data_IF_143665483169
#
_entry.id   IF_143665483169
#
_cell.length_a   1.000
_cell.length_b   1.000
_cell.length_c   1.000
_cell.angle_alpha   90.00
_cell.angle_beta   90.00
_cell.angle_gamma   90.00
#
_symmetry.space_group_name_H-M   'P 1'
#
loop_
_entity.id
_entity.type
_entity.pdbx_description
1 polymer ?
#
# COMPACT_ATOMS: atom_id res chain seq x y z
N UNK A 1 -62.91 -11.58 -19.12
CA UNK A 1 -64.27 -11.94 -18.79
C UNK A 1 -64.28 -12.63 -18.09
N UNK A 2 -64.63 -12.69 -16.96
CA UNK A 2 -66.10 -12.91 -16.09
C UNK A 2 -66.34 -14.72 -15.74
N UNK A 3 -66.35 -14.98 -14.38
CA UNK A 3 -66.70 -15.74 -13.50
C UNK A 3 -67.12 -17.42 -14.27
N UNK A 4 -67.04 -18.41 -12.99
CA UNK A 4 -67.13 -18.21 -11.72
C UNK A 4 -66.93 -19.89 -10.84
N UNK A 5 -66.75 -19.99 -9.66
CA UNK A 5 -66.83 -19.75 -8.22
C UNK A 5 -67.60 -20.54 -7.69
N UNK A 6 -67.51 -20.80 -6.28
CA UNK A 6 -68.28 -21.52 -5.48
C UNK A 6 -68.16 -22.95 -4.98
N UNK A 7 -68.15 -24.14 -4.13
CA UNK A 7 -67.82 -23.46 -2.72
C UNK A 7 -66.94 -24.51 -1.34
N UNK A 8 -66.87 -24.18 -1.14
CA UNK A 8 -66.71 -24.62 0.46
C UNK A 8 -67.60 -25.33 1.07
N UNK A 9 -67.43 -26.42 1.86
CA UNK A 9 -67.74 -26.99 2.95
C UNK A 9 -66.87 -27.39 4.03
N UNK A 10 -67.25 -27.35 5.26
CA UNK A 10 -66.59 -27.46 6.58
C UNK A 10 -66.99 -28.10 7.73
N UNK A 11 -66.74 -29.08 8.71
CA UNK A 11 -67.37 -29.76 9.86
C UNK A 11 -65.64 -30.14 10.38
N UNK A 12 -65.45 -29.71 11.63
CA UNK A 12 -65.72 -29.10 12.87
C UNK A 12 -65.78 -30.09 14.50
N UNK A 13 -65.34 -29.72 15.37
CA UNK A 13 -65.87 -30.82 16.34
C UNK A 13 -65.94 -31.61 16.71
N UNK A 14 -65.19 -32.41 18.01
CA UNK A 14 -64.55 -32.03 19.22
C UNK A 14 -63.94 -33.24 20.62
N UNK A 15 -63.34 -32.44 21.09
CA UNK A 15 -62.71 -32.70 22.33
C UNK A 15 -62.90 -33.66 23.43
N UNK A 16 -61.68 -34.17 23.90
CA UNK A 16 -61.81 -34.37 25.44
C UNK A 16 -59.95 -34.27 25.46
N UNK A 17 -59.61 -33.22 26.44
CA UNK A 17 -59.46 -32.93 27.65
C UNK A 17 -58.74 -34.35 28.84
N UNK A 18 -57.48 -33.63 29.42
CA UNK A 18 -56.98 -33.79 30.04
C UNK A 18 -56.28 -32.83 30.48
N UNK A 19 -55.77 -32.40 31.94
CA UNK A 19 -55.01 -31.32 32.24
C UNK A 19 -54.08 -31.31 33.48
N UNK A 20 -52.94 -30.63 33.13
CA UNK A 20 -52.48 -29.68 34.43
C UNK A 20 -51.97 -28.91 34.06
N UNK A 21 -52.25 -27.85 35.03
CA UNK A 21 -51.70 -26.43 35.15
C UNK A 21 -50.83 -26.43 36.38
N UNK A 22 -49.63 -25.67 36.41
CA UNK A 22 -48.85 -25.33 37.20
C UNK A 22 -48.23 -23.85 37.04
N UNK A 23 -48.27 -22.81 36.99
CA UNK A 23 -47.85 -21.40 37.10
C UNK A 23 -46.27 -21.32 36.75
N UNK A 24 -46.02 -19.36 36.78
CA UNK A 24 -44.85 -19.31 35.92
C UNK A 24 -43.35 -18.60 36.75
N UNK A 25 -42.36 -18.68 36.39
CA UNK A 25 -41.83 -17.56 36.21
C UNK A 25 -40.96 -16.73 35.00
N UNK A 26 -40.82 -15.49 35.21
CA UNK A 26 -40.50 -14.81 33.71
C UNK A 26 -38.78 -14.55 34.25
N UNK A 27 -38.10 -14.33 33.18
CA UNK A 27 -36.79 -14.31 33.41
C UNK A 27 -35.56 -14.26 34.04
N UNK A 28 -34.32 -14.31 33.30
CA UNK A 28 -33.03 -14.13 33.51
C UNK A 28 -31.62 -15.13 33.03
N UNK A 29 -31.55 -14.30 32.22
CA UNK A 29 -30.18 -14.13 31.57
C UNK A 29 -29.31 -15.28 31.91
N UNK A 30 -28.78 -15.98 30.57
CA UNK A 30 -28.02 -17.09 30.95
C UNK A 30 -26.62 -16.79 30.10
N UNK A 31 -25.79 -16.15 30.65
CA UNK A 31 -23.98 -16.00 30.12
C UNK A 31 -23.43 -17.36 30.03
N UNK A 32 -22.93 -17.24 28.42
CA UNK A 32 -22.47 -17.99 27.92
C UNK A 32 -20.87 -18.37 28.36
N UNK A 33 -20.72 -19.05 29.19
CA UNK A 33 -18.98 -19.34 29.63
C UNK A 33 -18.82 -20.27 28.71
N UNK A 34 -17.67 -19.68 27.07
CA UNK A 34 -16.67 -20.46 26.75
C UNK A 34 -15.36 -20.98 27.48
N UNK A 35 -15.32 -22.59 27.58
CA UNK A 35 -14.26 -22.98 28.29
C UNK A 35 -13.13 -22.79 27.84
N UNK A 36 -12.38 -23.02 28.60
CA UNK A 36 -10.48 -22.80 28.85
C UNK A 36 -10.34 -24.49 28.84
N UNK A 37 -10.11 -24.67 27.31
CA UNK A 37 -9.40 -25.78 27.73
C UNK A 37 -7.62 -24.79 27.94
N UNK A 38 -7.05 -25.67 28.81
CA UNK A 38 -5.93 -25.37 28.70
C UNK A 38 -5.07 -26.68 28.56
N UNK A 39 -4.17 -26.55 27.06
CA UNK A 39 -3.14 -27.28 26.55
C UNK A 39 -1.72 -26.59 27.04
N UNK A 40 -1.35 -27.45 27.92
CA UNK A 40 0.09 -27.20 28.57
C UNK A 40 0.97 -27.59 27.34
N UNK A 41 1.26 -26.41 26.57
CA UNK A 41 2.06 -26.32 25.43
C UNK A 41 3.12 -25.61 26.13
N UNK A 42 4.59 -25.86 26.37
CA UNK A 42 5.62 -25.92 27.05
C UNK A 42 5.83 -24.58 26.23
N UNK A 43 5.90 -23.36 26.86
CA UNK A 43 6.11 -21.70 26.38
C UNK A 43 7.55 -21.83 26.69
N UNK A 44 8.05 -21.99 25.43
CA UNK A 44 9.24 -21.21 24.60
C UNK A 44 8.56 -20.00 24.43
N UNK A 45 9.29 -19.38 25.54
CA UNK A 45 8.62 -17.68 25.23
C UNK A 45 10.00 -17.25 24.03
N UNK A 46 8.45 -17.08 22.84
CA UNK A 46 8.85 -15.99 21.50
C UNK A 46 10.00 -15.50 22.09
N UNK A 47 11.31 -15.74 21.54
CA UNK A 47 12.23 -14.55 21.42
C UNK A 47 11.87 -13.43 20.52
N UNK A 48 11.68 -12.64 21.57
CA UNK A 48 10.74 -10.94 20.56
C UNK A 48 11.95 -10.31 19.97
N UNK A 49 11.67 -10.34 18.36
CA UNK A 49 12.53 -10.04 17.48
C UNK A 49 11.80 -8.83 16.64
N UNK A 50 12.87 -7.99 15.93
CA UNK A 50 12.10 -6.59 15.12
C UNK A 50 12.49 -6.98 14.23
N UNK A 51 12.25 -5.97 13.12
CA UNK A 51 13.44 -5.69 11.82
C UNK A 51 13.99 -4.20 12.13
N UNK A 52 15.72 -4.55 11.83
CA UNK A 52 16.30 -3.15 11.41
C UNK A 52 16.33 -2.91 9.91
N UNK A 53 16.16 -1.83 9.30
CA UNK A 53 16.04 -1.78 7.61
C UNK A 53 16.81 -0.86 7.94
N UNK A 54 17.70 -1.49 6.19
CA UNK A 54 18.68 -0.18 5.82
C UNK A 54 18.63 0.16 4.44
N UNK A 55 18.99 0.92 3.43
CA UNK A 55 19.23 1.13 1.90
C UNK A 55 21.03 0.67 1.86
N UNK A 56 21.15 0.10 1.09
CA UNK A 56 22.43 -0.52 0.71
C UNK A 56 22.67 0.45 -0.79
N UNK A 57 23.53 1.41 -0.86
CA UNK A 57 24.01 2.55 -1.40
C UNK A 57 24.97 1.78 -2.84
N UNK A 58 24.68 2.42 -3.56
CA UNK A 58 26.28 2.82 -4.55
C UNK A 58 25.38 2.29 -5.77
N UNK A 59 24.61 1.29 -5.80
CA UNK A 59 23.82 0.94 -6.85
C UNK A 59 22.69 1.64 -7.90
N UNK A 60 22.31 2.48 -7.25
CA UNK A 60 21.36 3.45 -8.14
C UNK A 60 21.91 4.82 -8.09
N UNK A 61 21.73 5.99 -8.79
CA UNK A 61 22.24 7.10 -9.22
C UNK A 61 21.48 8.09 -8.31
N UNK A 62 20.24 7.27 -7.30
CA UNK A 62 19.38 7.96 -6.50
C UNK A 62 20.33 7.56 -5.10
N UNK A 63 21.35 7.12 -4.92
CA UNK A 63 21.89 7.04 -3.87
C UNK A 63 22.58 8.25 -3.72
N UNK A 64 23.58 8.38 -4.54
CA UNK A 64 24.68 9.38 -4.93
C UNK A 64 23.97 10.96 -4.03
N UNK A 65 24.54 11.39 -3.10
CA UNK A 65 24.08 13.04 -2.94
C UNK A 65 24.16 13.90 -4.12
N UNK A 66 24.80 13.91 -5.15
CA UNK A 66 25.22 14.86 -6.39
C UNK A 66 23.70 14.51 -7.62
N UNK A 67 23.06 12.96 -7.46
CA UNK A 67 22.17 13.47 -7.97
C UNK A 67 21.02 14.09 -7.79
N UNK A 68 20.44 15.10 -8.52
CA UNK A 68 19.78 16.50 -8.13
C UNK A 68 18.01 15.38 -8.63
N UNK A 69 17.38 15.53 -8.00
CA UNK A 69 15.61 14.66 -8.32
C UNK A 69 15.07 15.67 -8.95
N UNK A 70 15.22 16.71 -9.23
CA UNK A 70 14.30 17.85 -9.69
C UNK A 70 14.14 17.11 -11.01
N UNK A 71 13.54 17.05 -12.20
CA UNK A 71 13.10 16.50 -13.23
C UNK A 71 14.38 14.96 -13.91
N UNK A 72 14.72 14.69 -12.97
CA UNK A 72 15.15 13.24 -12.90
C UNK A 72 13.64 12.06 -13.06
N UNK A 73 14.67 11.80 -14.72
CA UNK A 73 13.31 10.80 -15.24
C UNK A 73 14.29 9.09 -15.12
N UNK A 74 13.47 8.35 -14.60
CA UNK A 74 14.04 6.80 -14.45
C UNK A 74 13.73 6.42 -16.27
N UNK A 75 13.16 6.64 -16.64
CA UNK A 75 12.60 6.16 -17.93
C UNK A 75 13.99 5.96 -18.48
N UNK A 76 14.50 6.84 -18.54
CA UNK A 76 15.58 7.44 -19.73
C UNK A 76 17.08 7.09 -19.25
N UNK A 77 17.09 6.76 -17.73
CA UNK A 77 18.28 5.89 -17.08
C UNK A 77 18.33 4.75 -16.85
N UNK A 78 17.37 3.76 -17.59
CA UNK A 78 17.07 2.67 -16.74
C UNK A 78 17.05 2.38 -14.86
N UNK A 79 15.71 2.79 -14.86
CA UNK A 79 15.71 3.27 -13.20
C UNK A 79 16.72 3.79 -12.34
N UNK A 80 17.91 4.38 -13.11
CA UNK A 80 19.26 4.79 -12.26
C UNK A 80 20.19 3.53 -12.08
N UNK A 81 19.93 2.66 -12.29
CA UNK A 81 20.84 1.38 -12.20
C UNK A 81 22.22 1.90 -12.80
N UNK A 82 23.44 1.72 -11.64
CA UNK A 82 24.49 2.34 -12.36
C UNK A 82 25.10 1.07 -12.85
N UNK A 83 25.92 1.73 -14.39
CA UNK A 83 26.61 0.15 -14.85
C UNK A 83 28.17 0.21 -14.10
N UNK A 84 28.52 -1.06 -13.50
CA UNK A 84 29.25 -1.51 -12.42
C UNK A 84 29.48 -3.06 -12.70
N UNK A 85 30.75 -3.32 -11.96
CA UNK A 85 31.53 -4.73 -11.98
C UNK A 85 30.30 -4.90 -10.40
N UNK A 86 30.22 -6.45 -10.45
CA UNK A 86 29.67 -7.01 -8.71
C UNK A 86 30.91 -7.60 -8.63
N UNK A 87 30.54 -8.53 -7.31
CA UNK A 87 31.15 -9.60 -7.26
C UNK A 87 30.58 -10.90 -7.68
N UNK A 88 29.41 -10.93 -7.73
CA UNK A 88 28.77 -12.20 -8.38
C UNK A 88 29.29 -12.33 -10.23
N UNK A 89 29.53 -11.47 -10.87
CA UNK A 89 29.91 -10.92 -12.19
C UNK A 89 30.77 -12.46 -12.36
N UNK A 90 32.13 -12.83 -11.39
CA UNK A 90 33.26 -13.84 -12.09
C UNK A 90 32.62 -15.30 -11.92
N UNK A 91 31.36 -15.50 -11.53
CA UNK A 91 31.07 -16.90 -11.26
C UNK A 91 29.60 -16.92 -12.43
N UNK A 92 28.90 -15.71 -12.33
CA UNK A 92 27.68 -15.57 -13.58
C UNK A 92 27.43 -15.00 -14.66
N UNK A 93 28.72 -13.91 -14.57
CA UNK A 93 28.54 -13.83 -16.12
C UNK A 93 29.92 -13.37 -16.81
N UNK A 94 31.04 -14.32 -16.61
CA UNK A 94 32.47 -13.40 -16.78
C UNK A 94 33.03 -12.70 -17.80
N UNK A 95 32.17 -13.38 -18.96
CA UNK A 95 32.39 -12.98 -20.27
C UNK A 95 31.83 -11.78 -20.16
N UNK A 96 30.90 -11.24 -19.20
CA UNK A 96 29.87 -9.27 -19.15
C UNK A 96 29.22 -9.62 -20.89
N UNK A 97 28.22 -10.65 -21.10
CA UNK A 97 27.45 -10.93 -22.24
C UNK A 97 26.19 -10.30 -21.47
N UNK A 98 25.60 -10.34 -20.24
CA UNK A 98 24.23 -10.37 -19.41
C UNK A 98 24.00 -8.69 -19.30
N UNK A 99 22.99 -8.32 -19.59
CA UNK A 99 22.86 -7.08 -19.37
C UNK A 99 23.03 -6.32 -17.70
N UNK A 100 22.91 -5.24 -17.55
CA UNK A 100 23.24 -4.97 -16.21
C UNK A 100 22.03 -5.11 -15.07
N UNK A 101 20.98 -5.42 -15.14
CA UNK A 101 20.07 -5.96 -14.39
C UNK A 101 20.26 -7.65 -14.31
N UNK A 102 20.40 -8.46 -15.52
CA UNK A 102 21.02 -9.74 -14.94
C UNK A 102 21.86 -9.83 -13.98
N UNK A 103 22.84 -8.81 -13.88
CA UNK A 103 24.03 -8.97 -13.31
C UNK A 103 24.00 -8.67 -12.05
N UNK A 104 22.84 -7.33 -11.76
CA UNK A 104 22.04 -6.93 -10.79
C UNK A 104 21.51 -7.97 -9.93
N UNK A 105 20.53 -8.69 -10.79
CA UNK A 105 19.40 -9.70 -9.97
C UNK A 105 20.45 -10.76 -9.56
N UNK A 106 21.37 -11.39 -10.10
CA UNK A 106 22.72 -12.16 -9.52
C UNK A 106 23.35 -11.49 -8.24
N UNK A 107 23.95 -10.44 -8.55
CA UNK A 107 24.11 -9.98 -7.07
C UNK A 107 23.63 -9.94 -6.00
N UNK A 108 22.09 -9.63 -6.34
CA UNK A 108 21.28 -9.69 -5.11
C UNK A 108 20.95 -10.68 -4.78
N UNK A 109 20.90 -11.94 -5.34
CA UNK A 109 20.79 -13.57 -4.95
C UNK A 109 22.20 -14.04 -4.39
N UNK A 110 23.71 -13.45 -4.98
CA UNK A 110 24.83 -13.73 -3.91
C UNK A 110 24.44 -13.01 -2.54
N UNK A 111 24.14 -11.77 -2.20
CA UNK A 111 24.55 -11.04 -1.22
C UNK A 111 23.00 -12.06 -0.14
N UNK A 112 22.15 -12.59 -0.54
CA UNK A 112 21.30 -13.06 0.43
C UNK A 112 21.79 -14.63 0.30
N UNK A 113 22.41 -15.36 -0.61
CA UNK A 113 23.19 -16.30 -0.38
C UNK A 113 24.44 -16.59 0.18
N UNK A 114 25.08 -15.53 1.01
CA UNK A 114 25.88 -15.34 1.52
C UNK A 114 25.93 -14.74 2.82
N UNK A 115 24.12 -14.47 3.40
CA UNK A 115 23.73 -13.46 4.59
C UNK A 115 23.77 -14.71 5.56
N UNK A 116 23.63 -14.19 6.67
CA UNK A 116 23.10 -14.92 8.31
C UNK A 116 21.43 -15.56 7.61
N UNK A 117 21.20 -16.45 8.51
CA UNK A 117 19.56 -16.27 7.89
C UNK A 117 18.68 -15.65 8.77
N UNK A 118 18.88 -14.69 9.08
CA UNK A 118 18.15 -13.47 9.82
C UNK A 118 18.74 -12.54 9.20
N UNK A 119 19.22 -12.17 7.39
CA UNK A 119 19.67 -11.27 7.39
C UNK A 119 19.07 -10.90 5.82
N UNK A 120 18.31 -10.59 5.30
CA UNK A 120 17.81 -10.71 3.62
C UNK A 120 18.09 -9.48 2.81
N UNK A 121 18.62 -9.53 1.63
CA UNK A 121 18.05 -8.25 0.56
C UNK A 121 17.23 -8.29 -0.27
N UNK A 122 16.64 -7.40 -0.20
CA UNK A 122 15.36 -7.05 -1.08
C UNK A 122 15.02 -5.63 -1.96
N UNK A 123 14.77 -5.72 -3.30
CA UNK A 123 14.21 -4.97 -3.94
C UNK A 123 12.93 -4.31 -4.14
N UNK A 124 12.90 -2.97 -3.80
CA UNK A 124 11.47 -1.99 -3.34
C UNK A 124 11.61 -1.31 -4.37
N UNK A 125 10.39 -1.07 -6.11
CA UNK A 125 10.15 -0.19 -6.72
C UNK A 125 9.03 0.80 -6.40
N UNK A 126 9.63 1.72 -5.58
CA UNK A 126 8.39 2.40 -4.87
C UNK A 126 7.91 3.59 -5.75
N UNK A 127 6.93 3.38 -6.48
CA UNK A 127 6.40 4.16 -7.45
C UNK A 127 4.89 5.64 -6.76
N UNK A 128 4.94 6.54 -7.12
CA UNK A 128 4.36 7.92 -6.80
C UNK A 128 3.10 7.76 -7.88
N UNK A 129 1.59 8.11 -7.59
CA UNK A 129 0.74 7.71 -8.36
C UNK A 129 0.96 8.95 -9.43
N UNK A 130 0.40 8.45 -10.49
CA UNK A 130 0.16 9.71 -11.88
C UNK A 130 -0.38 10.90 -11.23
N UNK A 131 -0.38 11.93 -12.18
CA UNK A 131 -1.76 13.03 -11.52
C UNK A 131 -2.63 13.25 -11.85
N UNK A 132 -3.28 13.22 -10.02
CA UNK A 132 -4.99 13.23 -9.77
C UNK A 132 -5.59 14.54 -9.87
N UNK A 133 -6.52 14.72 -10.22
CA UNK A 133 -7.56 16.00 -9.83
C UNK A 133 -7.42 16.88 -8.75
N UNK A 134 -6.49 16.41 -7.53
CA UNK A 134 -6.17 16.57 -6.87
C UNK A 134 -4.71 17.82 -6.72
N UNK A 135 -3.62 16.87 -7.52
CA UNK A 135 -2.40 18.01 -8.10
C UNK A 135 -3.13 18.97 -9.03
N UNK A 136 -3.98 18.65 -9.82
CA UNK A 136 -4.41 20.00 -10.76
C UNK A 136 -4.71 21.05 -9.96
N UNK A 137 -5.70 20.72 -9.14
CA UNK A 137 -7.07 21.43 -8.19
C UNK A 137 -5.33 22.79 -7.23
N UNK A 138 -4.50 21.88 -6.64
CA UNK A 138 -3.40 22.32 -5.88
C UNK A 138 -2.37 23.02 -6.62
N UNK A 139 -2.11 23.15 -8.39
CA UNK A 139 -1.73 23.09 -9.11
C UNK A 139 -2.09 25.03 -9.36
N UNK A 140 -3.52 24.68 -9.76
CA UNK A 140 -4.43 25.61 -9.85
C UNK A 140 -4.50 26.85 -8.79
N UNK A 141 -5.24 27.04 -7.50
CA UNK A 141 -4.98 27.39 -6.44
C UNK A 141 -3.80 27.98 -6.33
N UNK A 142 -2.66 26.85 -5.96
CA UNK A 142 -1.49 26.97 -5.26
C UNK A 142 -1.54 26.71 -4.06
N UNK A 143 -0.39 25.72 -3.57
CA UNK A 143 0.21 25.37 -2.36
C UNK A 143 -0.69 25.90 -0.78
N UNK A 144 -0.66 27.36 -1.16
CA UNK A 144 -1.09 28.30 -0.18
C UNK A 144 -2.20 28.45 0.18
N UNK A 145 -3.21 28.29 -0.74
CA UNK A 145 -4.44 28.46 -1.13
C UNK A 145 -5.23 26.94 -0.55
N UNK A 146 -4.21 26.01 -1.00
CA UNK A 146 -4.86 24.73 -1.35
C UNK A 146 -5.06 23.95 0.31
N UNK A 147 -3.48 24.20 0.74
CA UNK A 147 -3.55 23.87 2.31
C UNK A 147 -4.40 24.73 3.34
N UNK A 148 -4.65 26.07 3.38
CA UNK A 148 -5.12 26.76 4.32
C UNK A 148 -6.83 26.35 4.16
N UNK A 149 -7.33 25.89 2.54
CA UNK A 149 -8.93 26.08 2.20
C UNK A 149 -9.29 25.07 1.28
N UNK A 150 -8.93 24.80 0.07
CA UNK A 150 -9.69 24.18 -1.04
C UNK A 150 -9.36 22.81 -0.47
N UNK A 151 -8.10 22.07 0.20
CA UNK A 151 -7.96 20.69 0.08
C UNK A 151 -8.74 20.37 1.21
N UNK A 152 -9.69 21.17 2.08
CA UNK A 152 -10.73 20.83 3.20
C UNK A 152 -11.66 20.75 2.37
N UNK A 153 -12.23 21.56 1.64
CA UNK A 153 -13.28 21.08 0.49
C UNK A 153 -13.41 19.57 0.27
N UNK A 154 -14.27 19.50 -0.32
CA UNK A 154 -14.66 18.18 -1.26
C UNK A 154 -14.05 17.97 -2.46
N UNK A 155 -14.61 19.41 -3.36
CA UNK A 155 -14.04 19.38 -4.54
C UNK A 155 -14.89 21.53 -4.73
N UNK A 156 -14.44 21.70 -6.18
CA UNK A 156 -15.52 23.01 -6.76
C UNK A 156 -16.74 22.10 -7.32
N UNK A 157 -17.24 23.53 -7.94
CA UNK A 157 -18.46 23.12 -9.14
C UNK A 157 -18.08 22.05 -10.23
N UNK A 158 -16.89 22.12 -10.36
CA UNK A 158 -16.52 20.77 -11.70
C UNK A 158 -16.12 19.67 -11.50
N UNK A 159 -15.69 19.44 -9.98
CA UNK A 159 -14.47 18.39 -9.64
C UNK A 159 -14.11 17.96 -8.13
N UNK A 160 -14.47 17.18 -8.11
CA UNK A 160 -14.09 16.37 -6.55
C UNK A 160 -12.84 15.82 -6.58
N UNK A 161 -12.11 16.06 -5.15
CA UNK A 161 -10.70 15.63 -4.87
C UNK A 161 -11.22 14.29 -3.57
N UNK A 162 -11.83 14.57 -3.52
CA UNK A 162 -12.48 13.32 -2.39
C UNK A 162 -12.06 11.94 -3.09
N UNK A 163 -11.11 11.19 -2.93
CA UNK A 163 -10.10 9.86 -2.85
C UNK A 163 -10.02 10.25 -4.30
N UNK A 164 -9.57 11.52 -5.24
CA UNK A 164 -9.22 11.99 -6.19
C UNK A 164 -8.90 10.50 -7.44
N UNK A 165 -9.39 10.53 -8.72
CA UNK A 165 -9.02 10.26 -9.51
C UNK A 165 -8.59 10.56 -10.60
N UNK A 166 -7.23 9.73 -11.40
CA UNK A 166 -6.24 10.24 -12.39
C UNK A 166 -6.55 11.18 -13.03
N UNK A 167 -6.34 12.38 -13.33
CA UNK A 167 -6.38 13.34 -14.54
C UNK A 167 -5.92 12.28 -16.41
N UNK A 168 -6.65 12.37 -17.39
CA UNK A 168 -5.80 11.85 -18.43
C UNK A 168 -4.54 11.80 -18.64
N UNK A 169 -3.69 13.08 -17.97
CA UNK A 169 -2.29 13.27 -17.67
C UNK A 169 -1.77 12.11 -17.23
N UNK A 170 -2.41 11.65 -15.76
CA UNK A 170 -2.13 10.92 -14.66
C UNK A 170 -1.93 9.32 -15.24
N UNK A 171 -3.33 9.55 -16.11
CA UNK A 171 -3.17 7.72 -16.65
C UNK A 171 -1.77 7.77 -18.04
N UNK A 172 -1.83 9.00 -18.82
CA UNK A 172 -0.52 8.78 -19.82
C UNK A 172 1.06 8.77 -19.39
N UNK A 173 0.96 9.01 -17.71
CA UNK A 173 2.14 8.91 -16.89
C UNK A 173 2.61 7.35 -16.74
N UNK A 174 1.16 6.77 -15.95
CA UNK A 174 1.09 5.53 -15.73
C UNK A 174 1.51 4.86 -17.07
N UNK A 175 0.65 4.91 -18.29
CA UNK A 175 1.29 4.43 -19.84
C UNK A 175 2.19 4.26 -19.92
N UNK A 176 2.85 5.22 -19.52
CA UNK A 176 4.42 5.42 -20.39
C UNK A 176 5.18 5.10 -19.27
N UNK A 177 4.64 4.62 -18.20
CA UNK A 177 5.82 3.74 -16.71
C UNK A 177 5.44 2.21 -17.58
N UNK A 178 4.31 1.86 -17.92
CA UNK A 178 3.84 0.77 -18.80
C UNK A 178 5.02 0.10 -19.98
N UNK A 179 4.97 0.79 -21.04
CA UNK A 179 5.94 1.03 -22.13
C UNK A 179 7.37 0.77 -21.65
N UNK A 180 7.97 1.65 -20.64
CA UNK A 180 9.12 0.98 -19.86
C UNK A 180 9.19 0.13 -19.48
N UNK A 181 8.54 0.02 -18.54
CA UNK A 181 8.33 -1.86 -17.80
C UNK A 181 8.47 -2.92 -19.16
N UNK A 182 7.74 -2.79 -20.26
CA UNK A 182 7.88 -3.61 -21.25
C UNK A 182 8.77 -3.44 -21.97
N UNK A 183 9.32 -2.56 -21.78
CA UNK A 183 11.06 -2.67 -22.88
C UNK A 183 12.11 -3.12 -21.52
N UNK A 184 12.09 -2.76 -20.18
CA UNK A 184 12.71 -3.03 -19.48
C UNK A 184 12.76 -4.35 -19.32
N UNK A 185 11.62 -5.56 -19.71
CA UNK A 185 11.47 -6.98 -19.44
C UNK A 185 11.92 -7.57 -20.72
N UNK A 186 11.84 -7.04 -22.20
CA UNK A 186 12.30 -7.18 -23.25
C UNK A 186 13.41 -7.16 -23.63
N UNK A 187 13.96 -6.03 -23.36
CA UNK A 187 15.45 -5.37 -23.39
C UNK A 187 16.37 -5.77 -22.83
N UNK A 188 16.15 -5.21 -21.12
CA UNK A 188 17.16 -5.60 -20.33
C UNK A 188 16.43 -6.36 -19.12
N UNK A 189 15.75 -7.01 -19.61
CA UNK A 189 15.76 -8.33 -18.36
C UNK A 189 15.64 -8.07 -17.45
N UNK A 190 15.35 -6.96 -16.54
CA UNK A 190 14.86 -6.75 -15.52
C UNK A 190 14.01 -8.03 -14.65
N UNK A 191 14.58 -8.15 -13.34
CA UNK A 191 13.45 -9.16 -12.75
C UNK A 191 12.38 -8.41 -12.16
N UNK A 192 11.08 -8.50 -12.58
CA UNK A 192 10.15 -8.11 -12.27
C UNK A 192 9.27 -8.47 -11.35
N UNK A 193 8.99 -7.17 -10.27
CA UNK A 193 8.16 -7.64 -8.98
C UNK A 193 7.71 -9.22 -9.13
N UNK A 194 7.73 -9.44 -7.68
CA UNK A 194 7.10 -11.10 -7.40
C UNK A 194 5.96 -11.04 -6.62
N UNK A 195 5.87 -9.38 -6.21
CA UNK A 195 4.42 -8.84 -5.31
C UNK A 195 4.31 -7.80 -5.59
N UNK A 196 2.62 -7.41 -5.65
CA UNK A 196 2.40 -5.88 -6.07
C UNK A 196 1.60 -4.85 -4.63
N UNK A 197 2.27 -4.31 -3.48
CA UNK A 197 1.41 -3.42 -3.05
C UNK A 197 0.74 -2.18 -3.40
N UNK A 198 -0.13 -1.81 -3.29
CA UNK A 198 -1.08 -0.51 -3.36
C UNK A 198 -1.28 -0.18 -2.38
N UNK A 199 -1.55 1.25 -2.06
CA UNK A 199 -2.46 2.35 -1.81
C UNK A 199 -3.81 2.21 -1.75
N UNK A 200 -4.91 2.17 -0.91
CA UNK A 200 -6.54 2.01 -1.02
C UNK A 200 -6.72 3.51 -1.60
N UNK A 201 -6.07 4.45 -2.27
CA UNK A 201 -6.87 5.38 -2.80
C UNK A 201 -6.42 5.48 -4.28
N UNK A 202 -7.86 5.94 -4.83
CA UNK A 202 -7.62 5.58 -5.80
C UNK A 202 -6.84 5.64 -7.28
N UNK A 203 -6.47 6.59 -7.33
CA UNK A 203 -5.33 7.60 -7.80
C UNK A 203 -3.78 6.26 -8.11
N UNK A 204 -3.58 5.73 -6.62
CA UNK A 204 -3.02 4.46 -6.88
C UNK A 204 -2.84 3.68 -7.13
N UNK A 205 -4.21 2.77 -7.31
CA UNK A 205 -4.96 1.71 -7.92
C UNK A 205 -4.92 2.35 -9.05
N UNK A 206 -5.30 2.90 -9.65
CA UNK A 206 -5.85 3.30 -10.86
C UNK A 206 -3.91 3.34 -11.86
N UNK A 207 -2.61 4.23 -11.20
CA UNK A 207 -1.73 4.24 -11.59
C UNK A 207 -1.33 2.57 -11.63
N UNK A 208 -0.86 1.83 -10.42
CA UNK A 208 -0.59 0.25 -10.50
C UNK A 208 -1.41 -0.59 -11.68
N UNK A 209 -2.51 -0.31 -11.67
CA UNK A 209 -3.69 -1.15 -13.31
C UNK A 209 -2.79 -0.31 -14.30
N UNK A 210 -2.78 0.81 -14.85
CA UNK A 210 -2.29 1.53 -15.90
C UNK A 210 -0.43 1.22 -16.17
N UNK A 211 0.29 0.79 -15.40
CA UNK A 211 1.28 0.61 -15.45
C UNK A 211 1.70 -0.94 -15.89
N UNK A 212 0.73 -1.92 -15.13
CA UNK A 212 1.21 -3.56 -14.77
C UNK A 212 0.50 -4.59 -15.54
N UNK A 213 -0.83 -4.15 -15.80
CA UNK A 213 -1.99 -4.79 -16.28
C UNK A 213 -1.11 -4.77 -17.80
N UNK A 214 -1.32 -6.08 -18.49
CA UNK A 214 -1.54 -6.39 -19.78
C UNK A 214 0.07 -6.56 -19.97
N UNK A 215 1.27 -6.66 -18.93
CA UNK A 215 2.65 -6.98 -19.08
C UNK A 215 2.65 -8.31 -19.19
N UNK A 216 3.43 -8.74 -20.28
CA UNK A 216 4.45 -10.04 -20.20
C UNK A 216 4.92 -10.37 -19.10
N UNK A 217 4.27 -10.83 -17.65
CA UNK A 217 4.62 -11.30 -16.50
C UNK A 217 4.61 -12.75 -16.63
N UNK A 218 5.64 -13.59 -15.71
CA UNK A 218 5.68 -14.74 -15.64
C UNK A 218 4.23 -15.77 -15.42
N UNK A 219 3.85 -16.19 -15.65
CA UNK A 219 2.62 -17.31 -15.38
C UNK A 219 2.35 -17.34 -13.74
N UNK A 220 3.71 -17.52 -12.70
CA UNK A 220 3.43 -18.09 -11.73
C UNK A 220 3.74 -16.61 -10.44
N UNK A 221 3.84 -15.51 -11.48
CA UNK A 221 3.98 -14.04 -10.51
C UNK A 221 2.87 -13.02 -11.04
N UNK A 222 1.62 -13.63 -11.70
CA UNK A 222 0.49 -12.74 -12.04
C UNK A 222 0.64 -11.46 -11.59
N UNK A 223 0.11 -10.25 -12.19
CA UNK A 223 0.00 -8.89 -11.65
C UNK A 223 -1.74 -9.59 -11.02
N UNK A 224 -1.63 -9.22 -9.28
CA UNK A 224 -2.49 -9.37 -8.39
C UNK A 224 -1.61 -9.13 -6.94
N UNK A 225 -2.33 -7.46 -7.17
CA UNK A 225 -2.21 -6.44 -5.96
C UNK A 225 -2.88 -7.12 -4.75
N UNK A 226 -2.46 -6.15 -3.60
CA UNK A 226 -2.72 -6.26 -2.44
C UNK A 226 -2.35 -5.06 -1.72
N UNK A 227 -4.02 -4.57 -1.32
CA UNK A 227 -4.69 -2.99 -0.91
C UNK A 227 -3.96 -3.26 0.42
N UNK A 228 -2.81 -2.29 0.64
CA UNK A 228 -2.40 -1.85 2.05
C UNK A 228 -2.88 -0.83 2.74
N UNK A 229 -3.70 -0.72 3.77
CA UNK A 229 -4.22 0.62 4.20
C UNK A 229 -3.25 1.89 4.69
N UNK A 230 -2.16 1.45 5.15
CA UNK A 230 -1.01 2.11 6.13
C UNK A 230 -0.09 2.61 4.76
N UNK A 231 -0.35 2.03 3.33
CA UNK A 231 0.52 2.53 2.46
C UNK A 231 -0.41 4.18 1.59
N UNK A 232 -1.72 4.79 2.38
CA UNK A 232 -1.66 5.95 2.18
C UNK A 232 -1.06 7.23 2.65
N UNK A 233 -1.41 8.26 1.71
CA UNK A 233 -0.70 9.64 1.59
C UNK A 233 -1.08 10.09 3.06
N UNK A 234 -0.48 11.54 3.99
CA UNK A 234 -0.83 12.06 5.12
C UNK A 234 -2.07 11.64 5.42
N UNK A 235 -2.36 11.46 6.78
CA UNK A 235 -3.43 11.56 7.07
C UNK A 235 -4.50 12.47 7.72
N UNK A 236 -5.87 12.83 6.86
CA UNK A 236 -6.66 14.14 7.61
C UNK A 236 -6.62 15.48 6.97
N UNK A 237 -7.56 16.30 7.40
CA UNK A 237 -7.53 17.33 7.21
C UNK A 237 -8.08 17.80 5.57
N UNK A 238 -7.05 17.38 4.40
CA UNK A 238 -7.22 16.87 3.29
C UNK A 238 -7.96 16.26 2.76
N UNK A 239 -9.17 16.78 2.08
CA UNK A 239 -10.31 15.37 2.01
C UNK A 239 -9.80 14.59 0.91
N UNK A 240 -8.80 14.87 0.00
CA UNK A 240 -7.81 14.02 -1.16
C UNK A 240 -7.32 12.65 -0.66
N UNK A 241 -6.85 12.44 1.04
CA UNK A 241 -6.38 11.86 1.76
C UNK A 241 -7.71 10.95 2.35
N UNK A 242 -9.03 11.05 2.29
CA UNK A 242 -9.77 10.44 2.64
C UNK A 242 -10.00 9.47 1.63
N UNK A 243 -10.57 8.32 2.09
CA UNK A 243 -10.59 7.10 0.72
C UNK A 243 -11.86 6.71 0.99
N UNK A 244 -12.00 5.74 -0.26
CA UNK A 244 -13.80 5.57 -0.45
C UNK A 244 -13.59 3.97 0.28
N UNK A 245 -14.86 3.37 0.11
CA UNK A 245 -15.12 2.27 0.81
C UNK A 245 -14.61 1.10 0.58
N UNK A 246 -14.65 -0.02 1.21
CA UNK A 246 -14.23 -1.24 1.46
C UNK A 246 -14.79 -1.74 0.33
N UNK A 247 -16.14 -1.67 -0.16
CA UNK A 247 -16.98 -1.84 -1.19
C UNK A 247 -16.22 -1.44 -2.15
N UNK A 248 -16.23 -0.13 -2.58
CA UNK A 248 -16.42 0.77 -3.76
C UNK A 248 -14.63 -0.08 -4.35
N UNK A 249 -13.76 0.41 -3.17
CA UNK A 249 -12.31 -0.06 -3.81
C UNK A 249 -11.99 -2.02 -4.47
N UNK A 250 -12.98 -3.03 -4.01
CA UNK A 250 -13.71 -4.38 -4.18
C UNK A 250 -13.89 -4.02 -5.45
N UNK A 251 -15.08 -3.27 -5.87
CA UNK A 251 -16.10 -3.46 -7.02
C UNK A 251 -14.92 -2.96 -8.16
N UNK A 252 -14.36 -1.85 -7.90
CA UNK A 252 -13.16 -1.72 -8.74
C UNK A 252 -12.57 -2.17 -9.50
N UNK A 253 -11.94 -3.24 -8.57
CA UNK A 253 -10.62 -4.37 -8.99
C UNK A 253 -11.14 -5.43 -8.23
N UNK A 254 -12.10 -6.26 -8.76
CA UNK A 254 -12.67 -7.43 -7.71
C UNK A 254 -11.95 -8.61 -7.70
N UNK A 255 -10.82 -8.95 -8.21
CA UNK A 255 -9.74 -9.90 -7.78
C UNK A 255 -8.38 -9.26 -7.21
N UNK A 256 -8.34 -8.35 -6.87
CA UNK A 256 -7.08 -7.67 -6.10
C UNK A 256 -7.67 -8.50 -4.57
N UNK A 257 -7.02 -8.19 -3.83
CA UNK A 257 -6.70 -8.98 -2.58
C UNK A 257 -6.73 -7.75 -1.57
N UNK A 258 -7.39 -7.00 -0.95
CA UNK A 258 -7.53 -6.36 0.57
C UNK A 258 -7.56 -6.91 1.83
N UNK A 259 -6.25 -6.54 2.41
CA UNK A 259 -5.82 -6.88 3.83
C UNK A 259 -7.01 -7.26 4.83
N UNK A 260 -6.70 -7.90 5.63
CA UNK A 260 -7.49 -8.37 6.79
C UNK A 260 -7.27 -7.27 7.57
N UNK A 261 -8.55 -7.10 8.43
CA UNK A 261 -9.09 -6.09 9.16
C UNK A 261 -9.32 -5.13 8.48
N UNK A 262 -9.05 -4.84 7.14
CA UNK A 262 -9.34 -3.51 6.78
C UNK A 262 -11.06 -2.85 6.37
N UNK A 263 -11.29 -1.62 7.40
CA UNK A 263 -12.90 -1.38 7.74
C UNK A 263 -13.12 -1.10 5.99
N UNK A 264 -14.71 -1.33 6.43
CA UNK A 264 -15.80 -0.73 5.46
C UNK A 264 -15.17 0.71 4.84
N UNK A 265 -15.17 1.27 5.78
CA UNK A 265 -15.65 3.09 5.96
C UNK A 265 -13.90 3.57 6.50
N UNK A 266 -13.96 4.64 6.25
CA UNK A 266 -12.70 5.60 6.57
C UNK A 266 -12.66 5.87 7.81
N UNK A 267 -11.75 4.95 8.87
CA UNK A 267 -12.02 5.28 10.11
C UNK A 267 -10.78 6.16 10.63
N UNK A 268 -9.84 6.33 9.89
CA UNK A 268 -8.21 6.46 10.16
C UNK A 268 -8.51 8.04 9.82
N UNK A 269 -8.98 8.86 8.55
CA UNK A 269 -8.95 10.35 8.14
C UNK A 269 -9.93 10.90 9.13
N UNK A 270 -9.26 12.22 9.67
CA UNK A 270 -10.28 13.34 10.51
C UNK A 270 -9.70 14.58 9.99
N UNK A 271 -11.61 15.16 10.19
CA UNK A 271 -11.44 16.13 9.08
C UNK A 271 -10.86 17.49 10.05
N UNK A 272 -10.12 17.56 11.74
CA UNK A 272 -9.19 18.66 12.40
C UNK A 272 -7.91 18.28 12.85
N UNK A 273 -7.55 17.32 12.56
CA UNK A 273 -6.16 16.40 13.14
C UNK A 273 -5.23 15.99 11.52
N UNK A 274 -4.38 16.16 11.50
CA UNK A 274 -3.18 16.17 10.19
C UNK A 274 -2.37 15.28 11.09
N UNK A 275 -2.03 14.61 10.02
CA UNK A 275 -0.78 13.46 10.66
C UNK A 275 0.71 13.89 10.82
N UNK A 276 1.39 14.33 11.20
CA UNK A 276 2.98 14.60 11.12
C UNK A 276 3.77 14.09 10.53
N UNK A 277 5.03 14.22 10.05
CA UNK A 277 6.16 13.52 9.46
C UNK A 277 6.47 12.05 10.33
N UNK A 278 6.59 12.63 12.00
CA UNK A 278 7.39 11.52 12.86
C UNK A 278 5.81 10.48 13.16
N UNK A 279 4.79 11.03 13.09
CA UNK A 279 3.00 10.24 13.07
C UNK A 279 3.58 9.13 11.53
N UNK A 280 3.37 9.59 10.24
CA UNK A 280 4.03 9.19 8.75
C UNK A 280 4.85 7.91 8.92
N UNK A 281 6.54 8.52 9.79
CA UNK A 281 7.31 7.42 9.89
C UNK A 281 6.95 6.18 11.04
N UNK A 282 6.45 7.04 12.04
CA UNK A 282 6.29 5.68 12.86
C UNK A 282 4.96 4.40 12.26
N UNK A 283 4.02 5.23 11.12
CA UNK A 283 3.22 4.56 10.62
C UNK A 283 3.73 3.72 9.81
N UNK A 284 4.77 4.18 8.75
CA UNK A 284 5.34 3.68 7.63
C UNK A 284 6.36 2.68 8.02
N UNK A 285 7.53 2.35 9.39
CA UNK A 285 7.37 1.32 9.90
C UNK A 285 6.73 0.13 10.54
N UNK A 286 5.56 0.81 11.02
CA UNK A 286 4.99 -0.37 10.96
C UNK A 286 4.51 -1.29 9.55
N UNK A 287 4.18 -0.52 8.25
CA UNK A 287 3.85 -1.17 7.40
C UNK A 287 4.83 -1.87 6.91
N UNK A 288 6.39 -1.78 6.38
CA UNK A 288 7.58 -2.15 6.10
C UNK A 288 7.83 -3.30 7.09
N UNK A 289 7.59 -3.11 7.77
CA UNK A 289 7.75 -4.38 9.14
C UNK A 289 6.58 -5.42 8.52
N UNK A 290 5.46 -4.89 8.76
CA UNK A 290 4.34 -6.05 8.08
C UNK A 290 4.74 -6.48 6.85
N UNK A 291 5.14 -6.21 5.55
CA UNK A 291 5.34 -6.38 4.30
C UNK A 291 6.79 -7.35 4.72
N UNK A 292 7.86 -6.81 5.06
CA UNK A 292 9.40 -7.18 5.29
C UNK A 292 9.88 -8.73 5.88
N UNK A 293 8.63 -8.73 6.89
CA UNK A 293 8.50 -9.88 8.35
C UNK A 293 8.58 -11.60 7.41
N UNK A 294 7.59 -11.20 7.31
CA UNK A 294 7.07 -12.61 6.31
C UNK A 294 6.78 -13.07 5.05
N UNK A 295 7.14 -12.30 4.00
CA UNK A 295 7.42 -12.07 3.00
C UNK A 295 8.66 -12.76 2.38
N UNK A 296 8.11 -13.52 1.18
CA UNK A 296 9.51 -14.32 1.00
C UNK A 296 10.15 -13.83 -0.47
N UNK A 297 9.93 -12.78 -0.94
CA UNK A 297 9.91 -12.36 -2.40
C UNK A 297 11.39 -10.95 -2.29
N UNK A 298 12.18 -11.37 -3.12
CA UNK A 298 13.31 -10.45 -3.14
C UNK A 298 12.72 -9.17 -3.67
N UNK A 299 11.95 -9.22 -4.75
CA UNK A 299 11.60 -7.95 -5.97
C UNK A 299 9.70 -7.52 -5.47
N UNK A 300 10.11 -6.21 -5.14
CA UNK A 300 8.62 -6.02 -4.45
C UNK A 300 8.33 -4.41 -5.20
N UNK A 301 7.03 -4.51 -5.75
CA UNK A 301 6.37 -3.09 -5.79
C UNK A 301 5.28 -2.45 -5.21
N UNK A 302 5.39 -1.63 -4.83
CA UNK A 302 4.61 -0.64 -4.11
C UNK A 302 4.57 0.78 -4.28
N UNK A 303 2.92 1.05 -4.83
CA UNK A 303 2.23 2.20 -5.37
C UNK A 303 1.75 3.04 -4.84
N UNK A 304 2.42 4.28 -4.74
CA UNK A 304 1.89 5.06 -3.05
C UNK A 304 2.02 6.64 -3.67
N UNK A 305 2.32 7.46 -2.71
CA UNK A 305 1.95 8.93 -3.25
C UNK A 305 3.65 9.45 -2.15
N UNK A 306 3.34 10.75 -2.68
CA UNK A 306 4.51 11.60 -2.42
C UNK A 306 5.27 11.85 -0.70
N UNK A 307 4.53 12.11 -0.07
CA UNK A 307 4.86 11.94 1.35
C UNK A 307 4.76 10.62 2.17
N UNK A 308 4.35 9.60 1.40
CA UNK A 308 4.27 7.94 1.81
C UNK A 308 5.74 7.73 1.30
N UNK A 309 5.93 7.93 0.23
CA UNK A 309 7.31 7.64 -0.41
C UNK A 309 8.37 8.13 0.47
N UNK A 310 8.23 9.45 0.54
CA UNK A 310 9.67 10.05 1.31
C UNK A 310 9.81 10.14 3.00
N UNK A 311 8.50 9.55 3.09
CA UNK A 311 8.33 8.55 4.55
C UNK A 311 9.39 7.40 4.50
N UNK A 312 9.16 6.34 3.52
CA UNK A 312 9.91 5.14 3.57
C UNK A 312 11.21 5.56 3.31
N UNK A 313 11.72 6.70 2.60
CA UNK A 313 12.88 6.63 2.45
C UNK A 313 13.73 7.11 3.37
N UNK A 314 12.91 7.89 4.39
CA UNK A 314 13.55 8.57 5.47
C UNK A 314 13.83 7.15 6.77
N UNK A 315 12.27 6.41 6.79
CA UNK A 315 12.81 5.38 7.89
C UNK A 315 13.32 4.02 7.09
N UNK A 316 13.72 3.76 5.92
CA UNK A 316 14.74 2.79 5.40
C UNK A 316 16.33 3.36 5.49
N UNK A 317 16.76 4.67 5.72
CA UNK A 317 17.97 5.70 5.97
C UNK A 317 18.33 5.65 4.72
N UNK A 318 17.47 5.90 3.64
CA UNK A 318 17.47 6.81 2.06
C UNK A 318 18.09 8.01 2.07
N UNK A 319 18.48 8.88 1.62
CA UNK A 319 18.49 10.09 1.58
C UNK A 319 17.27 11.10 0.89
N UNK A 320 16.99 12.08 0.59
CA UNK A 320 15.42 12.96 0.56
C UNK A 320 15.57 12.40 -1.13
N UNK A 321 14.61 12.34 -1.93
CA UNK A 321 14.83 11.84 -3.05
C UNK A 321 13.21 12.39 -3.75
N UNK A 322 13.32 13.31 -4.28
CA UNK A 322 11.73 13.48 -4.68
C UNK A 322 11.02 12.85 -5.88
N UNK A 323 10.21 12.61 -6.13
CA UNK A 323 9.19 12.37 -7.08
C UNK A 323 8.16 13.24 -7.98
N UNK A 324 8.46 13.07 -9.31
CA UNK A 324 7.01 13.27 -9.78
C UNK A 324 5.95 12.83 -10.32
N UNK A 325 5.02 13.49 -10.45
CA UNK A 325 3.47 12.69 -10.67
C UNK A 325 3.86 11.46 -11.55
N UNK A 326 3.79 9.85 -11.15
CA UNK A 326 4.18 8.87 -12.31
C UNK A 326 5.69 8.41 -12.12
N UNK A 327 5.92 8.61 -11.11
CA UNK A 327 7.43 8.42 -11.31
C UNK A 327 7.89 7.03 -10.28
N UNK A 328 8.80 6.51 -10.13
CA UNK A 328 9.07 5.81 -9.78
C UNK A 328 10.64 5.39 -8.93
N UNK A 329 11.00 4.98 -7.82
CA UNK A 329 12.92 4.89 -7.25
C UNK A 329 12.86 3.34 -6.82
N UNK A 330 13.51 2.50 -7.75
CA UNK A 330 14.23 1.39 -7.06
C UNK A 330 14.58 1.69 -5.36
N UNK A 331 14.61 1.10 -4.31
CA UNK A 331 15.89 1.03 -3.35
C UNK A 331 15.97 -0.24 -2.87
N UNK A 332 17.56 -0.77 -2.89
CA UNK A 332 17.88 -1.79 -2.62
C UNK A 332 17.83 -1.30 -1.17
N UNK A 333 17.36 -2.69 -0.18
CA UNK A 333 17.08 -2.71 1.05
C UNK A 333 17.87 -4.00 1.78
N UNK A 334 18.61 -3.70 2.79
CA UNK A 334 18.60 -4.69 3.87
C UNK A 334 18.17 -4.66 5.25
N UNK A 335 17.18 -6.28 5.10
CA UNK A 335 16.84 -6.36 5.77
C UNK A 335 17.34 -7.42 7.09
N UNK A 336 17.25 -6.59 8.48
CA UNK A 336 18.15 -7.63 9.43
C UNK A 336 17.01 -8.05 10.81
N UNK A 337 16.99 -9.43 11.10
CA UNK A 337 15.71 -9.99 11.95
C UNK A 337 17.03 -9.56 13.01
N UNK A 338 16.78 -9.02 13.90
CA UNK A 338 17.55 -8.40 15.51
C UNK A 338 17.08 -8.84 16.72
N UNK A 339 17.02 -9.68 17.52
CA UNK A 339 16.17 -10.76 18.63
C UNK A 339 16.37 -9.01 19.97
N UNK A 340 15.24 -9.10 20.31
CA UNK A 340 15.08 -7.60 21.55
C UNK A 340 13.78 -7.48 20.77
N UNK A 341 12.92 -6.46 22.29
CA UNK A 341 11.90 -5.55 21.43
C UNK A 341 12.43 -4.48 20.62
N UNK A 342 11.34 -4.34 20.16
CA UNK A 342 11.76 -2.71 19.11
C UNK A 342 11.66 -1.80 20.28
N UNK A 343 12.72 -0.94 19.77
CA UNK A 343 12.95 0.76 20.62
C UNK A 343 11.52 1.23 20.73
N UNK A 344 11.55 0.74 22.13
CA UNK A 344 10.12 2.08 22.40
C UNK A 344 10.31 3.50 22.23
N UNK A 345 9.67 3.75 21.15
CA UNK A 345 9.34 4.87 20.31
C UNK A 345 8.25 5.50 20.81
N UNK A 346 7.90 6.68 21.47
CA UNK A 346 7.26 7.74 21.81
C UNK A 346 6.12 8.17 20.83
N UNK A 347 4.77 7.65 21.14
CA UNK A 347 3.72 7.62 19.80
C UNK A 347 3.74 9.29 19.15
N UNK A 348 3.81 9.50 18.47
CA UNK A 348 3.93 11.05 17.48
C UNK A 348 2.55 11.51 17.53
N UNK A 349 2.89 12.93 18.15
CA UNK A 349 1.55 13.67 17.72
C UNK A 349 0.73 14.11 16.18
N UNK A 350 -0.49 14.20 16.46
CA UNK A 350 -0.85 14.79 15.53
C UNK A 350 -1.25 16.25 15.29
N UNK A 351 -1.35 17.31 14.92
CA UNK A 351 -1.44 18.51 15.15
C UNK A 351 -3.08 19.09 14.04
N UNK A 352 -3.32 19.90 14.46
CA UNK A 352 -4.64 20.72 14.17
C UNK A 352 -3.68 22.10 13.22
N UNK A 353 -3.72 21.94 11.46
CA UNK A 353 -2.88 22.82 10.54
C UNK A 353 -3.76 24.02 10.71
N UNK A 354 -3.74 25.41 10.08
CA UNK A 354 -4.06 26.64 10.26
C UNK A 354 -4.94 26.16 8.69
N UNK A 355 -5.81 27.14 9.41
CA UNK A 355 -6.99 27.08 8.50
C UNK A 355 -7.42 28.86 7.64
N UNK A 356 -7.90 28.83 6.44
CA UNK A 356 -8.13 30.71 6.14
C UNK A 356 -10.31 29.55 5.89
N UNK A 357 -10.53 30.91 6.33
CA UNK A 357 -12.49 31.09 6.04
C UNK A 357 -12.76 31.33 4.83
N UNK A 358 -11.79 31.35 3.92
CA UNK A 358 -12.20 32.20 2.40
C UNK A 358 -10.90 31.51 1.41
N UNK A 359 -10.36 31.64 0.38
CA UNK A 359 -9.19 31.48 -0.16
C UNK A 359 -8.39 32.87 -0.05
N UNK A 360 -7.49 32.77 0.39
CA UNK A 360 -6.19 33.93 0.79
C UNK A 360 -5.92 34.42 -0.95
N UNK A 361 -5.98 35.59 -1.03
CA UNK A 361 -5.51 36.44 -1.89
C UNK A 361 -4.80 36.03 -2.84
#
# INVERSE_FOLDING_TARGET
MVKGRKSVKSINRRVSYEKKTCLIPLLGISTFLFALFVIMGVSRGQVQEHLELSTVTGYFQQDDPSTESNDYDFKKNSFGLVNRLYDSDVDFDPDRKKTQWQRFEAEINRLNNQSQANTHYKLLYLGRHGEGYHNLAESFYGTKAWDCYWSLQKGNETTTWVDAELTPLGISQAQAAQKFWANMIESEIIPVPQVYYVSPLLRCQQTAWNTFFGLNLPPERPFKPVVKELLRECIGVHTCDMRSSKNQIQKRYPDWIIEDGFTENDELWSPTLRESDEAMDQRTKLILDEILADDEHTFISISSHSGQIASALRVLGHREFQLGTGQAIPVLIKVDRVSGSLPRVKKAKWFTPETCPSPPK
#
